data_IF_881444330097
#
_entry.id   IF_881444330097
#
_cell.length_a   1.000
_cell.length_b   1.000
_cell.length_c   1.000
_cell.angle_alpha   90.00
_cell.angle_beta   90.00
_cell.angle_gamma   90.00
#
_symmetry.space_group_name_H-M   'P 1'
#
loop_
_entity.id
_entity.type
_entity.pdbx_description
1 polymer ?
#
# COMPACT_ATOMS: atom_id res chain seq x y z
N UNK A 1 -11.20 -6.12 -6.60
CA UNK A 1 -10.33 -6.12 -6.40
C UNK A 1 -10.46 -6.35 -4.66
N UNK A 2 -10.39 -7.84 -4.28
CA UNK A 2 -10.41 -7.71 -2.57
C UNK A 2 -9.31 -7.69 -1.94
N UNK A 3 -8.86 -6.46 -0.88
CA UNK A 3 -7.62 -6.38 -0.33
C UNK A 3 -7.77 -7.15 1.33
N UNK A 4 -6.56 -8.09 1.32
CA UNK A 4 -6.28 -8.95 2.92
C UNK A 4 -5.54 -8.37 3.61
N UNK A 5 -5.83 -8.17 5.03
CA UNK A 5 -5.35 -7.95 5.91
C UNK A 5 -4.05 -8.80 5.96
N UNK A 6 -2.74 -8.35 6.02
CA UNK A 6 -1.27 -9.00 6.53
C UNK A 6 -0.67 -8.35 7.71
N UNK A 7 -0.63 -8.62 8.37
CA UNK A 7 -0.25 -8.50 9.80
C UNK A 7 1.84 -9.47 9.65
N UNK A 8 2.72 -8.04 9.93
CA UNK A 8 3.93 -8.53 9.81
C UNK A 8 4.48 -8.67 10.99
N UNK A 9 5.30 -9.44 11.49
CA UNK A 9 5.62 -9.95 12.82
C UNK A 9 7.36 -10.15 12.60
N UNK A 10 7.95 -9.53 13.38
CA UNK A 10 9.75 -10.06 13.15
C UNK A 10 10.24 -9.70 14.87
N UNK A 11 10.57 -10.92 14.30
CA UNK A 11 11.56 -11.49 15.93
C UNK A 11 12.86 -11.07 15.51
N UNK A 12 13.92 -11.24 16.79
CA UNK A 12 15.39 -10.99 16.77
C UNK A 12 15.63 -11.93 17.77
N UNK A 13 16.51 -12.49 16.90
CA UNK A 13 17.36 -13.97 17.59
C UNK A 13 18.68 -14.05 17.60
N UNK A 14 19.21 -14.50 18.87
CA UNK A 14 20.57 -14.73 18.76
C UNK A 14 21.23 -15.46 17.67
N UNK A 15 22.56 -15.34 17.17
CA UNK A 15 22.94 -15.97 15.82
C UNK A 15 23.87 -14.88 14.30
N UNK A 16 24.16 -15.39 13.46
CA UNK A 16 25.20 -14.72 12.78
C UNK A 16 23.42 -13.83 12.03
N UNK A 17 23.99 -12.44 12.03
CA UNK A 17 23.24 -11.54 10.67
C UNK A 17 22.81 -12.30 9.75
N UNK A 18 21.87 -12.22 9.63
CA UNK A 18 21.02 -12.77 8.44
C UNK A 18 19.29 -12.32 8.18
N UNK A 19 18.71 -12.35 7.36
CA UNK A 19 16.67 -11.97 7.71
C UNK A 19 16.19 -13.32 6.66
N UNK A 20 15.38 -13.51 7.20
CA UNK A 20 15.18 -14.60 6.66
C UNK A 20 13.27 -14.56 6.89
N UNK A 21 12.58 -14.58 5.45
CA UNK A 21 11.25 -14.27 5.12
C UNK A 21 10.32 -15.83 5.43
N UNK A 22 9.13 -15.80 5.72
CA UNK A 22 8.49 -16.79 6.13
C UNK A 22 6.62 -16.14 6.08
N UNK A 23 5.70 -17.12 5.02
CA UNK A 23 4.54 -17.32 4.97
C UNK A 23 4.34 -16.43 3.92
N UNK A 24 4.86 -17.23 2.54
CA UNK A 24 4.52 -17.68 1.38
C UNK A 24 4.51 -16.10 0.59
N UNK A 25 6.21 -15.35 0.97
CA UNK A 25 6.66 -14.53 0.13
C UNK A 25 6.74 -14.98 -1.42
N UNK A 26 6.40 -14.50 -2.36
CA UNK A 26 6.80 -14.36 -3.59
C UNK A 26 8.47 -13.84 -3.89
N UNK A 27 9.14 -13.96 -4.94
CA UNK A 27 10.08 -13.24 -5.12
C UNK A 27 10.49 -11.72 -5.18
N UNK A 28 9.27 -11.19 -5.76
CA UNK A 28 9.38 -9.89 -5.28
C UNK A 28 9.38 -9.20 -4.29
N UNK A 29 8.75 -9.98 -2.72
CA UNK A 29 9.03 -9.55 -1.77
C UNK A 29 10.30 -10.36 -1.20
N UNK A 30 10.44 -11.63 -1.61
CA UNK A 30 11.74 -11.90 -0.84
C UNK A 30 13.16 -10.66 -1.29
N UNK A 31 12.95 -10.02 -2.57
CA UNK A 31 13.95 -9.15 -2.67
C UNK A 31 13.80 -8.16 -1.91
N UNK A 32 12.71 -7.41 -1.26
CA UNK A 32 12.18 -6.65 -0.15
C UNK A 32 13.41 -6.67 0.88
N UNK A 33 13.69 -7.35 1.02
CA UNK A 33 15.16 -7.86 2.21
C UNK A 33 16.20 -6.82 1.88
N UNK A 34 17.07 -6.94 1.04
CA UNK A 34 17.67 -6.19 0.52
C UNK A 34 16.84 -4.28 -0.11
N UNK A 35 16.00 -3.65 -0.24
CA UNK A 35 15.29 -2.69 -0.39
C UNK A 35 15.72 -2.50 1.15
N UNK A 36 14.87 -2.70 2.15
CA UNK A 36 14.35 -2.88 3.06
C UNK A 36 15.76 -1.68 3.77
N UNK A 37 17.00 -3.47 3.82
CA UNK A 37 17.61 -2.89 4.55
C UNK A 37 18.86 -2.08 3.98
N UNK A 38 18.95 -1.63 2.85
CA UNK A 38 19.07 -0.33 2.49
C UNK A 38 18.80 0.91 2.56
N UNK A 39 17.45 0.85 2.25
CA UNK A 39 16.43 1.88 2.84
C UNK A 39 16.79 2.65 4.32
N UNK A 40 16.47 1.73 5.29
CA UNK A 40 17.25 1.72 6.66
C UNK A 40 18.30 2.45 7.42
N UNK A 41 19.62 2.44 6.33
CA UNK A 41 20.44 2.67 6.64
C UNK A 41 20.68 3.70 5.81
N UNK A 42 20.11 3.73 4.66
CA UNK A 42 19.96 5.52 4.11
C UNK A 42 19.17 6.69 4.79
N UNK A 43 18.48 6.33 5.60
CA UNK A 43 17.92 6.91 6.38
C UNK A 43 18.06 6.95 7.59
N UNK A 44 19.50 6.47 7.70
CA UNK A 44 19.99 6.69 9.34
C UNK A 44 19.66 6.26 10.43
N UNK A 45 18.81 4.65 10.34
CA UNK A 45 18.37 3.85 10.79
C UNK A 45 19.53 2.85 10.79
N UNK A 46 19.49 2.24 12.17
CA UNK A 46 20.48 1.08 12.14
C UNK A 46 20.03 -0.14 12.12
N UNK A 47 20.63 -0.96 11.09
CA UNK A 47 20.10 -2.30 10.68
C UNK A 47 20.39 -3.36 11.80
N UNK A 48 19.79 -4.34 12.06
CA UNK A 48 19.79 -5.48 13.44
C UNK A 48 21.18 -6.40 12.36
N UNK A 49 22.19 -6.28 13.91
CA UNK A 49 23.44 -7.22 13.67
C UNK A 49 22.97 -8.64 13.90
N UNK A 50 21.95 -9.27 14.27
CA UNK A 50 21.53 -10.24 14.60
C UNK A 50 20.81 -10.76 13.76
N UNK A 51 20.31 -12.54 14.04
CA UNK A 51 19.06 -13.21 13.16
C UNK A 51 17.79 -12.45 13.16
N UNK A 52 17.41 -12.62 12.08
CA UNK A 52 16.19 -11.32 12.23
C UNK A 52 15.05 -12.56 11.02
N UNK A 53 14.35 -13.08 11.81
CA UNK A 53 12.74 -13.94 11.16
C UNK A 53 12.05 -12.65 10.98
N UNK A 54 11.29 -12.33 9.89
CA UNK A 54 10.01 -11.64 9.15
C UNK A 54 8.65 -12.71 8.93
N UNK A 55 8.10 -12.91 9.57
CA UNK A 55 6.76 -13.27 9.08
C UNK A 55 5.24 -12.53 8.84
N UNK A 56 5.03 -13.03 7.53
CA UNK A 56 3.78 -12.47 6.79
C UNK A 56 2.36 -13.02 7.08
N UNK A 57 2.10 -12.99 8.07
CA UNK A 57 0.55 -13.72 8.56
C UNK A 57 -0.65 -13.17 7.66
N UNK A 58 -1.69 -14.50 7.53
CA UNK A 58 -1.48 -15.34 7.17
C UNK A 58 -0.70 -16.09 6.28
N UNK A 59 -0.27 -17.54 6.55
CA UNK A 59 0.46 -17.84 5.96
C UNK A 59 -0.26 -18.59 4.87
N UNK A 60 -1.58 -18.50 4.25
CA UNK A 60 -2.05 -19.40 3.53
C UNK A 60 -2.32 -18.22 2.53
N UNK A 61 -1.98 -16.83 2.34
CA UNK A 61 -2.57 -15.86 1.43
C UNK A 61 -0.52 -15.65 0.69
N UNK A 62 -1.26 -15.84 -0.29
CA UNK A 62 -0.05 -15.30 -1.30
C UNK A 62 0.10 -13.99 -1.63
N UNK A 63 1.71 -13.05 -1.29
CA UNK A 63 1.88 -11.93 -0.92
C UNK A 63 2.70 -12.10 -2.63
N UNK A 64 1.70 -10.91 -3.56
CA UNK A 64 3.33 -10.70 -4.21
C UNK A 64 3.52 -9.35 -4.68
N UNK A 65 3.02 -8.12 -3.74
CA UNK A 65 3.70 -7.06 -3.87
C UNK A 65 4.08 -6.31 -3.08
N UNK A 66 5.32 -5.74 -3.78
CA UNK A 66 6.71 -4.97 -2.68
C UNK A 66 6.03 -3.74 -1.65
N UNK A 67 4.58 -3.52 -2.02
CA UNK A 67 3.90 -2.80 -0.91
C UNK A 67 4.22 -2.89 0.34
N UNK A 68 4.63 -4.15 0.94
CA UNK A 68 5.15 -4.33 2.31
C UNK A 68 6.36 -4.23 2.61
N UNK A 69 7.29 -3.65 1.77
CA UNK A 69 8.47 -2.91 2.21
C UNK A 69 8.88 -2.34 3.42
N UNK A 70 7.47 -1.11 3.25
CA UNK A 70 7.26 -0.17 4.29
C UNK A 70 6.63 -0.42 5.74
N UNK A 71 5.95 -1.73 6.02
CA UNK A 71 5.54 -2.27 7.00
C UNK A 71 6.81 -3.27 7.77
N UNK A 72 7.61 -3.63 6.42
CA UNK A 72 8.86 -4.25 7.04
C UNK A 72 9.61 -3.50 7.88
N UNK A 73 9.82 -2.95 7.45
CA UNK A 73 10.77 -1.39 7.93
C UNK A 73 10.38 -0.92 9.30
N UNK A 74 9.20 -0.42 9.39
CA UNK A 74 8.74 -0.32 10.81
C UNK A 74 8.49 -0.98 11.56
N UNK A 75 8.38 -2.44 11.59
CA UNK A 75 8.39 -3.49 12.01
C UNK A 75 10.12 -3.95 12.59
N UNK A 76 10.65 -3.71 11.56
CA UNK A 76 12.25 -3.89 11.86
C UNK A 76 12.50 -2.99 12.92
N UNK A 77 12.10 -1.64 12.81
CA UNK A 77 12.45 -0.18 13.75
C UNK A 77 11.96 -0.61 14.96
N UNK A 78 10.22 -1.19 15.21
CA UNK A 78 10.17 -1.40 16.83
C UNK A 78 10.73 -2.72 17.33
N UNK A 79 11.31 -3.82 16.38
CA UNK A 79 11.62 -4.58 16.91
C UNK A 79 13.20 -4.45 17.46
N UNK A 80 13.85 -3.12 16.72
CA UNK A 80 15.06 -3.15 16.87
C UNK A 80 15.58 -2.29 18.11
N UNK A 81 14.13 -1.69 18.71
CA UNK A 81 14.16 -0.74 20.03
C UNK A 81 13.80 1.40 19.17
N UNK A 82 14.20 1.29 17.76
CA UNK A 82 14.29 2.46 17.27
C UNK A 82 12.85 3.33 17.00
N UNK A 83 12.12 2.29 17.01
CA UNK A 83 10.11 3.08 17.07
C UNK A 83 9.86 2.37 18.02
N UNK A 84 8.75 3.41 19.00
CA UNK A 84 7.70 2.04 20.05
C UNK A 84 7.10 1.81 19.15
N UNK A 85 6.15 0.61 19.78
CA UNK A 85 5.36 -0.15 19.66
C UNK A 85 3.76 0.71 19.83
N UNK A 86 3.50 1.70 20.46
CA UNK A 86 2.53 2.61 20.62
C UNK A 86 2.25 3.50 19.72
N UNK A 87 3.38 4.05 18.84
CA UNK A 87 3.05 4.98 17.81
C UNK A 87 2.55 4.21 16.44
N UNK A 88 2.64 2.88 16.61
CA UNK A 88 2.08 2.25 15.40
C UNK A 88 0.79 1.52 15.67
N UNK A 89 0.00 1.94 16.54
CA UNK A 89 -1.75 0.69 17.30
C UNK A 89 -2.34 1.67 16.43
N UNK A 90 -2.99 1.07 15.57
CA UNK A 90 -4.19 1.23 14.57
C UNK A 90 -4.10 1.73 13.41
N UNK A 91 -2.32 1.52 13.35
CA UNK A 91 -2.14 2.30 12.17
C UNK A 91 -1.72 0.66 10.92
N UNK A 92 -2.61 1.43 10.02
CA UNK A 92 -2.59 0.26 8.15
C UNK A 92 -1.45 1.53 7.43
N UNK A 93 -0.16 0.50 7.24
CA UNK A 93 0.09 1.11 6.14
C UNK A 93 0.48 0.01 5.35
N UNK A 94 1.16 0.74 3.76
CA UNK A 94 1.29 0.26 2.59
C UNK A 94 2.77 1.58 1.29
N UNK A 95 3.69 0.89 1.01
CA UNK A 95 4.63 1.12 0.45
C UNK A 95 5.68 0.70 -0.15
N UNK A 96 6.11 1.38 -1.64
CA UNK A 96 7.39 0.48 -1.66
C UNK A 96 8.88 1.51 -1.12
N UNK A 97 9.41 0.74 -1.08
CA UNK A 97 10.52 1.13 -0.28
C UNK A 97 11.68 1.55 -1.49
N UNK A 98 12.19 3.09 -1.83
CA UNK A 98 13.63 3.31 -2.51
C UNK A 98 14.67 2.88 -2.12
N UNK A 99 15.93 2.44 -2.44
CA UNK A 99 17.24 2.15 -1.59
C UNK A 99 17.71 3.32 -0.85
N UNK A 100 17.07 4.74 -1.31
CA UNK A 100 17.08 6.09 -0.93
C UNK A 100 16.63 6.03 0.56
N UNK A 101 15.65 5.27 0.74
CA UNK A 101 14.68 5.51 1.81
C UNK A 101 13.19 6.35 1.23
N UNK A 102 13.20 6.78 0.03
CA UNK A 102 11.78 7.01 -0.52
C UNK A 102 10.78 6.51 -0.60
N UNK A 103 9.57 6.89 -0.33
CA UNK A 103 8.16 5.95 -0.15
C UNK A 103 8.07 5.98 -1.44
N UNK A 104 7.59 4.89 -2.40
CA UNK A 104 7.07 4.72 -3.83
C UNK A 104 5.94 4.37 -3.99
N UNK A 105 4.89 4.87 -5.02
CA UNK A 105 3.10 4.68 -4.76
C UNK A 105 3.28 2.86 -5.08
N UNK A 106 2.65 1.98 -4.29
CA UNK A 106 1.83 1.00 -4.70
C UNK A 106 0.67 1.16 -5.53
N UNK A 107 0.03 -0.10 -6.02
CA UNK A 107 -1.13 -0.35 -6.85
C UNK A 107 -2.47 -0.85 -5.66
N UNK A 108 -3.80 -0.66 -6.50
CA UNK A 108 -4.85 -0.76 -5.56
C UNK A 108 -4.89 -0.57 -3.26
N UNK A 109 -4.70 0.38 -3.51
CA UNK A 109 -4.24 1.55 -2.31
C UNK A 109 -6.05 1.77 -2.09
N UNK A 110 -7.06 2.23 -2.78
CA UNK A 110 -8.07 1.92 -2.80
C UNK A 110 -9.06 0.68 -1.88
N UNK A 111 -8.56 -0.28 -2.66
CA UNK A 111 -9.29 -1.50 -2.18
C UNK A 111 -8.49 -1.99 -0.55
N UNK A 112 -6.98 -1.14 -0.27
CA UNK A 112 -6.57 -1.16 1.02
C UNK A 112 -6.86 -0.53 1.92
N UNK A 113 -7.62 1.04 1.28
CA UNK A 113 -8.26 2.14 2.38
C UNK A 113 -9.50 1.48 2.95
N UNK A 114 -10.03 1.06 1.93
CA UNK A 114 -11.78 0.34 2.00
C UNK A 114 -11.54 -0.88 2.91
N UNK A 115 -10.59 -1.51 3.20
CA UNK A 115 -10.40 -2.79 4.13
C UNK A 115 -10.10 -2.10 5.69
N UNK A 116 -8.94 -1.04 5.90
CA UNK A 116 -8.71 -0.51 6.54
C UNK A 116 -10.03 0.35 7.20
N UNK A 117 -10.26 1.56 6.66
CA UNK A 117 -11.89 1.73 7.03
C UNK A 117 -13.03 0.42 7.81
N UNK A 118 -12.91 -0.51 7.05
CA UNK A 118 -13.64 -1.51 7.30
C UNK A 118 -13.47 -1.91 8.81
N UNK A 119 -12.32 -2.13 9.26
CA UNK A 119 -11.43 -2.47 10.15
C UNK A 119 -10.85 -1.58 11.37
N UNK A 120 -11.46 -0.53 11.29
CA UNK A 120 -11.58 0.53 12.04
C UNK A 120 -10.34 1.34 12.63
N UNK A 121 -9.39 1.14 11.00
CA UNK A 121 -8.04 1.08 11.37
C UNK A 121 -8.38 3.08 11.62
N UNK A 122 -7.00 3.37 12.64
CA UNK A 122 -7.36 4.81 13.50
C UNK A 122 -6.50 5.87 12.34
N UNK A 123 -5.71 5.43 11.21
CA UNK A 123 -4.92 5.74 10.25
C UNK A 123 -4.66 4.72 9.14
N UNK A 124 -4.30 5.10 7.48
CA UNK A 124 -3.50 4.78 6.52
C UNK A 124 -2.39 5.43 6.42
N UNK A 125 -0.69 4.84 6.41
CA UNK A 125 -0.20 5.43 5.99
C UNK A 125 0.08 4.89 4.41
N UNK A 126 0.02 5.83 3.31
CA UNK A 126 0.74 5.79 1.91
C UNK A 126 1.68 6.67 1.58
N UNK A 127 2.32 6.51 0.50
CA UNK A 127 2.65 7.25 -0.51
C UNK A 127 2.39 8.65 -0.77
N UNK A 128 2.99 9.78 -0.88
CA UNK A 128 2.20 11.28 -0.78
C UNK A 128 0.95 11.09 -2.52
N UNK A 129 1.55 9.84 -3.60
CA UNK A 129 1.23 10.07 -4.59
C UNK A 129 -0.11 9.17 -4.58
N UNK A 130 -0.14 8.25 -3.67
CA UNK A 130 -1.44 7.48 -3.54
C UNK A 130 -2.70 8.18 -2.52
N UNK A 131 -2.22 9.59 -2.02
CA UNK A 131 -3.01 10.03 -0.98
C UNK A 131 -4.36 10.33 -1.36
N UNK A 132 -4.67 10.79 -2.98
CA UNK A 132 -5.73 11.04 -3.68
C UNK A 132 -6.41 9.74 -3.71
N UNK A 133 -6.06 8.84 -3.83
CA UNK A 133 -7.28 7.63 -4.30
C UNK A 133 -7.17 7.14 -3.33
N UNK A 134 -6.52 6.98 -2.21
CA UNK A 134 -6.94 6.66 -0.66
C UNK A 134 -8.04 7.66 0.03
N UNK A 135 -7.75 8.73 -0.25
CA UNK A 135 -8.55 9.42 0.16
C UNK A 135 -10.34 9.32 -0.65
N UNK A 136 -10.22 8.65 -1.15
CA UNK A 136 -11.70 8.52 -1.70
C UNK A 136 -12.49 7.79 -0.87
N UNK A 137 -11.95 7.16 0.16
CA UNK A 137 -12.76 6.60 1.25
C UNK A 137 -13.10 6.77 2.46
N UNK A 138 -13.88 7.38 2.67
CA UNK A 138 -14.63 8.34 3.55
C UNK A 138 -14.28 7.72 4.86
N UNK A 139 -14.09 8.48 5.93
CA UNK A 139 -13.84 8.20 7.33
C UNK A 139 -12.77 7.61 7.80
N UNK A 140 -11.56 7.48 7.08
CA UNK A 140 -10.18 7.16 7.17
C UNK A 140 -9.28 8.13 6.81
N UNK A 141 -8.78 8.46 8.23
CA UNK A 141 -7.59 9.38 8.24
C UNK A 141 -6.38 9.18 7.39
N UNK A 142 -6.07 9.60 5.99
CA UNK A 142 -4.65 9.39 5.14
C UNK A 142 -3.75 10.40 5.84
N UNK A 143 -2.81 9.43 6.21
CA UNK A 143 -1.64 9.70 6.19
C UNK A 143 -0.41 10.32 5.39
N UNK A 144 0.83 10.66 4.71
CA UNK A 144 1.86 10.67 4.10
C UNK A 144 3.14 10.85 4.55
N UNK A 145 4.24 10.78 4.16
CA UNK A 145 5.10 10.82 4.42
C UNK A 145 6.03 10.24 2.97
N UNK A 146 7.07 11.62 2.93
CA UNK A 146 8.00 11.26 1.49
C UNK A 146 9.14 10.48 1.13
N UNK A 147 9.69 10.00 2.75
CA UNK A 147 10.62 8.92 2.86
C UNK A 147 10.44 8.55 4.64
N UNK A 148 11.43 7.05 4.55
CA UNK A 148 11.45 6.83 5.79
C UNK A 148 11.23 7.16 6.81
N UNK A 149 12.30 7.88 7.21
CA UNK A 149 12.71 9.10 7.95
C UNK A 149 11.99 9.95 8.39
N UNK A 150 11.33 10.87 7.62
CA UNK A 150 10.47 11.78 8.14
C UNK A 150 9.12 11.05 8.31
N UNK A 151 8.56 9.92 7.89
CA UNK A 151 7.37 9.28 8.27
C UNK A 151 7.94 8.47 9.98
N UNK A 152 8.63 8.39 10.02
CA UNK A 152 9.89 8.00 11.90
C UNK A 152 9.61 9.61 12.56
N UNK A 153 10.20 10.30 12.15
CA UNK A 153 10.02 11.34 13.13
C UNK A 153 8.17 12.05 13.16
N UNK A 154 7.45 11.74 12.22
CA UNK A 154 6.04 12.07 12.51
C UNK A 154 5.79 11.33 13.24
N UNK A 155 5.49 9.80 13.25
CA UNK A 155 5.28 9.25 14.35
C UNK A 155 6.13 9.39 15.68
N UNK A 156 7.02 9.43 15.64
CA UNK A 156 7.36 10.55 16.98
C UNK A 156 7.23 11.67 17.87
N UNK A 157 6.13 12.44 16.89
CA UNK A 157 6.05 13.75 17.26
C UNK A 157 6.85 14.81 16.86
N UNK A 158 8.05 14.56 16.79
CA UNK A 158 9.13 15.17 16.49
C UNK A 158 8.82 16.03 15.12
N UNK A 159 8.09 16.11 14.41
CA UNK A 159 7.63 16.70 12.90
C UNK A 159 6.12 16.16 12.82
N UNK A 160 5.27 17.29 12.52
CA UNK A 160 3.91 18.02 12.21
C UNK A 160 3.76 16.73 10.93
N UNK A 161 2.75 16.02 10.75
CA UNK A 161 2.23 15.09 9.26
C UNK A 161 1.97 16.81 8.97
N UNK A 162 2.15 16.68 7.50
CA UNK A 162 1.29 17.47 6.43
C UNK A 162 -0.09 17.51 6.83
N UNK A 163 -0.43 18.75 6.21
CA UNK A 163 -2.25 19.18 6.42
C UNK A 163 -2.50 17.94 5.78
N UNK A 164 -3.35 17.16 5.66
CA UNK A 164 -4.18 16.54 5.07
C UNK A 164 -4.94 17.77 4.26
N UNK A 165 -4.99 18.02 3.16
CA UNK A 165 -5.55 18.86 2.48
C UNK A 165 -6.94 18.16 2.51
N UNK A 166 -8.02 18.02 3.33
CA UNK A 166 -9.09 18.13 2.43
C UNK A 166 -9.31 18.66 1.41
N UNK A 167 -9.28 17.91 0.18
CA UNK A 167 -9.66 18.43 -0.79
C UNK A 167 -10.91 19.31 -0.47
N UNK A 168 -11.13 20.53 -0.20
CA UNK A 168 -11.56 21.69 -0.15
C UNK A 168 -12.35 20.93 -1.60
N UNK A 169 -13.10 20.58 -2.15
CA UNK A 169 -13.74 20.39 -3.45
C UNK A 169 -14.09 21.59 -3.90
N UNK A 170 -13.13 22.33 -4.82
CA UNK A 170 -13.10 23.20 -5.36
C UNK A 170 -14.69 22.92 -5.81
N UNK A 171 -15.63 23.75 -6.01
CA UNK A 171 -17.27 23.57 -6.07
C UNK A 171 -17.30 24.05 -7.66
N UNK A 172 -16.29 23.28 -8.75
CA UNK A 172 -16.75 23.46 -9.91
C UNK A 172 -17.90 22.42 -10.16
N UNK A 173 -18.58 22.69 -10.58
CA UNK A 173 -20.21 21.97 -10.89
C UNK A 173 -20.36 20.84 -11.12
N UNK A 174 -20.88 19.91 -10.97
CA UNK A 174 -21.39 18.69 -11.17
C UNK A 174 -21.22 18.24 -12.50
N UNK A 175 -19.81 17.93 -12.71
CA UNK A 175 -19.50 17.24 -14.27
C UNK A 175 -20.25 15.92 -14.03
N UNK A 176 -20.69 15.35 -14.54
CA UNK A 176 -20.89 14.24 -14.64
C UNK A 176 -20.31 13.06 -13.89
N UNK A 177 -21.38 12.25 -12.91
CA UNK A 177 -20.54 11.01 -12.18
C UNK A 177 -19.19 10.83 -13.51
N UNK A 178 -18.46 10.73 -12.08
CA UNK A 178 -16.57 10.51 -12.60
C UNK A 178 -16.85 9.08 -13.29
N UNK A 179 -16.82 8.96 -14.57
CA UNK A 179 -16.88 7.18 -15.27
C UNK A 179 -15.71 7.02 -14.72
N UNK A 180 -15.63 5.70 -14.57
CA UNK A 180 -14.53 5.07 -13.94
C UNK A 180 -13.41 4.94 -15.35
N UNK A 181 -12.35 5.35 -14.46
CA UNK A 181 -10.92 5.35 -15.50
C UNK A 181 -10.89 3.99 -16.82
N UNK A 182 -11.44 3.09 -16.31
CA UNK A 182 -11.52 1.72 -16.97
C UNK A 182 -12.54 1.92 -17.81
N UNK A 183 -13.60 2.76 -17.95
CA UNK A 183 -14.96 2.66 -18.50
C UNK A 183 -14.77 4.12 -19.76
N UNK A 184 -13.62 4.47 -19.33
CA UNK A 184 -13.53 5.53 -20.38
C UNK A 184 -12.99 5.59 -21.70
N UNK A 185 -13.07 4.08 -22.21
CA UNK A 185 -12.96 3.87 -23.25
C UNK A 185 -14.72 4.30 -24.03
N UNK A 186 -14.91 5.46 -24.03
CA UNK A 186 -16.54 5.64 -25.03
C UNK A 186 -16.47 4.47 -26.16
N UNK A 187 -15.53 3.85 -26.69
CA UNK A 187 -16.05 3.00 -27.56
C UNK A 187 -16.42 1.90 -27.03
N UNK A 188 -15.63 1.64 -26.24
CA UNK A 188 -15.70 -0.11 -25.73
C UNK A 188 -17.11 0.10 -24.95
N UNK A 189 -17.55 0.99 -24.12
CA UNK A 189 -18.69 1.05 -23.16
C UNK A 189 -20.12 1.49 -24.62
N UNK A 190 -19.53 2.09 -25.65
CA UNK A 190 -20.90 2.02 -26.63
C UNK A 190 -20.89 0.74 -27.39
N UNK A 191 -19.69 -0.04 -27.54
CA UNK A 191 -20.02 -1.29 -28.16
C UNK A 191 -20.63 -2.23 -27.64
N UNK A 192 -20.67 -2.19 -26.42
CA UNK A 192 -21.29 -2.99 -24.97
C UNK A 192 -23.14 -2.70 -25.30
N UNK A 193 -22.79 -1.58 -25.44
CA UNK A 193 -24.71 -0.96 -25.43
C UNK A 193 -25.15 -1.14 -26.53
N UNK A 194 -24.45 -1.34 -28.12
CA UNK A 194 -25.51 -1.92 -28.73
C UNK A 194 -25.02 -3.41 -29.00
N UNK A 195 -24.34 -3.54 -28.75
CA UNK A 195 -24.01 -5.29 -28.40
C UNK A 195 -25.38 -5.44 -27.79
N UNK A 196 -25.67 -5.37 -26.55
CA UNK A 196 -26.76 -5.53 -25.40
C UNK A 196 -28.13 -5.05 -26.25
N UNK A 197 -28.19 -4.26 -26.63
CA UNK A 197 -29.52 -3.82 -27.39
C UNK A 197 -29.91 -4.38 -29.11
N UNK A 198 -28.83 -4.46 -29.39
CA UNK A 198 -28.59 -5.75 -30.89
C UNK A 198 -29.06 -6.93 -30.62
N UNK A 199 -29.10 -7.40 -29.51
CA UNK A 199 -28.61 -8.91 -29.46
C UNK A 199 -26.99 -9.83 -29.93
N UNK A 200 -25.97 -8.84 -30.14
CA UNK A 200 -24.82 -8.92 -30.25
C UNK A 200 -24.00 -9.57 -30.18
N UNK A 201 -22.99 -10.79 -30.77
CA UNK A 201 -21.82 -11.24 -29.84
C UNK A 201 -20.85 -10.11 -30.38
N UNK A 202 -20.35 -9.47 -29.04
CA UNK A 202 -19.05 -8.96 -28.97
C UNK A 202 -18.04 -9.37 -28.48
N UNK A 203 -16.79 -9.12 -28.73
CA UNK A 203 -15.34 -9.65 -28.58
C UNK A 203 -14.12 -8.93 -27.76
N UNK A 204 -14.14 -9.01 -26.54
CA UNK A 204 -13.11 -8.19 -26.12
C UNK A 204 -12.03 -8.56 -26.02
N UNK A 205 -10.67 -7.75 -26.53
CA UNK A 205 -9.36 -8.27 -26.87
C UNK A 205 -8.76 -7.22 -26.01
N UNK A 206 -7.67 -7.35 -25.37
CA UNK A 206 -6.78 -6.96 -24.74
C UNK A 206 -5.56 -7.66 -23.54
N UNK A 207 -4.73 -6.79 -23.44
CA UNK A 207 -4.23 -7.92 -21.98
C UNK A 207 -4.51 -7.81 -20.43
N UNK A 208 -3.89 -8.97 -19.84
CA UNK A 208 -4.53 -9.49 -19.05
C UNK A 208 -4.48 -8.30 -18.35
N UNK A 209 -5.82 -8.50 -16.88
CA UNK A 209 -5.86 -6.85 -16.14
C UNK A 209 -6.69 -6.15 -16.63
N UNK A 210 -7.28 -5.85 -17.90
CA UNK A 210 -7.27 -4.55 -18.63
C UNK A 210 -9.19 -4.36 -17.98
N UNK A 211 -9.44 -5.43 -17.35
CA UNK A 211 -11.43 -5.00 -16.93
C UNK A 211 -11.99 -5.65 -17.60
N UNK A 212 -11.56 -6.50 -18.77
CA UNK A 212 -12.79 -7.31 -20.01
C UNK A 212 -13.88 -7.87 -18.99
N UNK A 213 -13.19 -8.94 -18.33
CA UNK A 213 -14.43 -9.40 -17.42
C UNK A 213 -15.36 -8.39 -16.56
N UNK A 214 -14.42 -7.24 -16.07
CA UNK A 214 -15.48 -6.43 -15.24
C UNK A 214 -16.98 -5.73 -16.44
N UNK A 215 -15.62 -5.27 -17.76
CA UNK A 215 -16.92 -4.58 -18.95
C UNK A 215 -18.10 -5.20 -19.30
N UNK A 216 -17.59 -6.80 -18.75
CA UNK A 216 -18.98 -7.88 -19.21
C UNK A 216 -19.97 -7.93 -18.57
N UNK A 217 -19.61 -8.02 -17.63
CA UNK A 217 -20.64 -8.25 -16.08
C UNK A 217 -21.64 -6.75 -15.79
#
# INVERSE_FOLDING_TARGET
LEARPVVVEVDLAPGLPGVQLVGLPDKAIQESRERVRSALRNSGFRGPLVRVVINLAPADLRKEDPSFDLPIALALLVASGQLARPQLEGLWCAGELGLDGSLRPCRGVIALAAKAQQHKAQALVVPPENAQEASLIEGLTIRTAANLRTLVEQLKGERPWPATGSSTRSSTQPTKPASWPCLDSSLASRALALSAAGGHHLLLVGPPGCGKTRLAH
#
